data_IF_027442661324
#
_entry.id   IF_027442661324
#
_cell.length_a   1.000
_cell.length_b   1.000
_cell.length_c   1.000
_cell.angle_alpha   90.00
_cell.angle_beta   90.00
_cell.angle_gamma   90.00
#
_symmetry.space_group_name_H-M   'P 1'
#
loop_
_entity.id
_entity.type
_entity.pdbx_description
1 polymer ?
#
# COMPACT_ATOMS: atom_id res chain seq x y z
N UNK A 1 48.39 18.17 44.14
CA UNK A 1 47.10 18.26 44.20
C UNK A 1 46.61 18.24 43.12
N UNK A 2 45.91 17.02 42.51
CA UNK A 2 45.60 16.42 41.40
C UNK A 2 44.12 15.33 41.40
N UNK A 3 43.49 15.95 42.61
CA UNK A 3 42.75 14.24 43.21
C UNK A 3 41.06 15.09 42.90
N UNK A 4 41.00 16.64 43.27
CA UNK A 4 39.53 16.85 43.41
C UNK A 4 38.78 17.18 41.88
N UNK A 5 39.61 17.47 40.51
CA UNK A 5 38.55 17.73 39.54
C UNK A 5 38.28 16.61 38.62
N UNK A 6 38.98 15.10 39.07
CA UNK A 6 38.42 14.12 38.11
C UNK A 6 37.02 13.92 39.28
N UNK A 7 36.87 13.52 40.38
CA UNK A 7 35.85 12.91 41.13
C UNK A 7 34.75 13.99 40.54
N UNK A 8 34.64 15.05 40.37
CA UNK A 8 33.90 15.92 40.26
C UNK A 8 33.12 16.31 38.71
N UNK A 9 33.53 15.78 37.96
CA UNK A 9 33.37 15.08 36.55
C UNK A 9 32.26 14.13 35.91
N UNK A 10 33.55 13.00 36.97
CA UNK A 10 32.46 11.18 37.38
C UNK A 10 31.23 11.84 37.88
N UNK A 11 31.13 12.75 38.96
CA UNK A 11 29.45 12.95 39.63
C UNK A 11 28.69 14.17 39.15
N UNK A 12 29.16 14.25 37.95
CA UNK A 12 28.39 15.29 37.20
C UNK A 12 27.72 14.43 35.49
N UNK A 13 28.73 13.54 35.46
CA UNK A 13 27.90 12.39 34.51
C UNK A 13 27.29 11.43 34.67
N UNK A 14 27.61 10.96 36.35
CA UNK A 14 26.52 10.07 36.93
C UNK A 14 24.86 10.71 37.01
N UNK A 15 25.16 12.20 37.51
CA UNK A 15 23.83 12.98 37.52
C UNK A 15 22.90 13.10 35.97
N UNK A 16 23.60 13.86 35.21
CA UNK A 16 23.23 13.39 33.52
C UNK A 16 22.65 12.36 33.50
N UNK A 17 22.76 11.13 33.81
CA UNK A 17 22.35 9.86 33.27
C UNK A 17 21.58 8.87 34.35
N UNK A 18 21.33 9.61 35.46
CA UNK A 18 19.97 9.68 36.69
C UNK A 18 18.58 10.67 36.17
N UNK A 19 18.69 11.56 35.55
CA UNK A 19 17.97 12.39 35.36
C UNK A 19 17.48 11.87 33.67
N UNK A 20 17.91 11.83 32.63
CA UNK A 20 17.64 10.78 31.46
C UNK A 20 17.15 9.56 31.63
N UNK A 21 17.16 8.48 32.65
CA UNK A 21 16.86 7.30 33.15
C UNK A 21 15.45 7.70 33.80
N UNK A 22 15.06 8.92 34.93
CA UNK A 22 13.54 9.45 35.08
C UNK A 22 12.89 9.76 34.53
N UNK A 23 13.14 10.49 33.33
CA UNK A 23 12.41 10.93 31.90
C UNK A 23 11.73 9.65 31.42
N UNK A 24 12.83 8.73 31.00
CA UNK A 24 12.09 7.39 30.29
C UNK A 24 11.31 6.22 30.62
N UNK A 25 11.17 6.28 32.27
CA UNK A 25 10.70 5.97 32.76
C UNK A 25 8.89 6.30 33.08
N UNK A 26 8.40 7.22 32.91
CA UNK A 26 7.39 8.15 33.46
C UNK A 26 6.32 8.01 32.64
N UNK A 27 6.93 7.45 31.09
CA UNK A 27 5.77 7.66 30.10
C UNK A 27 5.42 6.24 29.42
N UNK A 28 6.18 5.24 29.95
CA UNK A 28 5.82 3.78 29.98
C UNK A 28 4.49 3.53 31.47
N UNK A 29 4.92 4.29 31.97
CA UNK A 29 3.77 3.93 33.80
C UNK A 29 2.31 4.94 32.50
N UNK A 30 2.46 5.84 32.18
CA UNK A 30 1.12 6.65 31.90
C UNK A 30 0.59 5.75 31.12
N UNK A 31 1.50 5.20 30.06
CA UNK A 31 0.48 4.59 28.83
C UNK A 31 -0.02 3.47 29.37
N UNK A 32 0.69 2.64 30.59
CA UNK A 32 0.11 1.07 30.96
C UNK A 32 -1.40 1.44 31.98
N UNK A 33 -1.16 2.81 32.28
CA UNK A 33 -2.24 3.35 33.63
C UNK A 33 -3.73 3.61 32.26
N UNK A 34 -3.51 4.23 31.58
CA UNK A 34 -4.02 4.72 30.44
C UNK A 34 -4.81 3.30 30.31
N UNK A 35 -4.51 2.57 29.40
CA UNK A 35 -4.61 1.06 28.68
C UNK A 35 -5.31 0.38 29.42
N UNK A 36 -5.07 0.14 30.53
CA UNK A 36 -5.44 -0.36 32.04
C UNK A 36 -7.43 -0.12 32.16
N UNK A 37 -7.23 1.50 32.16
CA UNK A 37 -8.99 1.93 32.51
C UNK A 37 -9.19 2.05 30.95
N UNK A 38 -9.05 1.64 29.82
CA UNK A 38 -9.54 1.94 28.76
C UNK A 38 -10.26 -0.04 28.44
N UNK A 39 -9.96 -0.81 29.70
CA UNK A 39 -10.28 -1.96 29.12
C UNK A 39 -12.25 -1.84 29.87
N UNK A 40 -13.41 -2.76 29.44
CA UNK A 40 -12.97 -3.56 28.27
C UNK A 40 -13.03 -3.26 26.88
N UNK A 41 -13.11 -1.53 26.58
CA UNK A 41 -13.57 -1.23 25.28
C UNK A 41 -12.58 -1.35 24.34
N UNK A 42 -10.94 -1.48 24.96
CA UNK A 42 -9.53 -1.47 23.92
C UNK A 42 -8.69 -2.86 24.34
N UNK A 43 -8.56 -3.58 23.46
CA UNK A 43 -7.69 -4.65 23.87
C UNK A 43 -6.24 -4.19 24.30
N UNK A 44 -6.15 -4.31 26.02
CA UNK A 44 -4.63 -3.89 26.06
C UNK A 44 -3.35 -4.29 25.43
N UNK A 45 -3.20 -4.76 25.34
CA UNK A 45 -1.98 -5.46 23.68
C UNK A 45 -2.08 -4.35 22.84
N UNK A 46 -3.12 -3.73 22.39
CA UNK A 46 -3.68 -2.89 20.87
C UNK A 46 -3.19 -1.55 21.74
N UNK A 47 -3.53 -1.38 22.42
CA UNK A 47 -3.53 0.29 23.62
C UNK A 47 -1.80 0.40 23.48
N UNK A 48 -1.30 -0.25 23.95
CA UNK A 48 -0.11 -0.25 24.47
C UNK A 48 0.84 -0.41 23.22
N UNK A 49 0.53 -1.21 22.33
CA UNK A 49 1.89 -1.59 21.41
C UNK A 49 1.32 -0.12 20.39
N UNK A 50 -0.02 -0.07 20.02
CA UNK A 50 -0.04 1.48 19.52
C UNK A 50 0.55 3.17 19.90
N UNK A 51 0.50 2.88 21.09
CA UNK A 51 0.96 4.03 22.04
C UNK A 51 2.93 3.92 22.30
N UNK A 52 3.38 2.76 22.55
CA UNK A 52 4.25 2.72 22.82
C UNK A 52 5.59 2.91 21.25
N UNK A 53 4.73 2.58 20.31
CA UNK A 53 5.32 2.63 18.99
C UNK A 53 5.71 4.09 18.34
N UNK A 54 5.41 5.02 19.46
CA UNK A 54 4.89 6.57 19.24
C UNK A 54 6.07 7.33 19.87
N UNK A 55 6.82 8.47 19.92
CA UNK A 55 8.14 8.95 20.34
C UNK A 55 7.31 10.00 21.70
N UNK A 56 6.23 10.65 20.84
CA UNK A 56 5.37 11.52 21.75
C UNK A 56 4.38 11.09 22.53
N UNK A 57 4.19 9.59 22.35
CA UNK A 57 3.06 8.49 23.80
C UNK A 57 4.23 8.54 24.71
N UNK A 58 5.33 8.21 24.44
CA UNK A 58 6.51 7.55 25.21
C UNK A 58 7.09 8.54 26.21
N UNK A 59 6.47 9.77 25.84
CA UNK A 59 7.21 11.01 26.53
C UNK A 59 6.43 11.78 26.91
N UNK A 60 5.11 11.59 27.08
CA UNK A 60 3.86 12.01 27.33
C UNK A 60 3.85 11.51 29.04
N UNK A 61 4.15 12.82 29.89
CA UNK A 61 3.79 12.63 31.42
C UNK A 61 2.50 12.34 31.49
N UNK A 62 1.76 12.87 31.10
CA UNK A 62 0.19 12.95 31.96
C UNK A 62 -0.80 12.48 30.46
N UNK A 63 -2.31 11.83 31.06
CA UNK A 63 -2.83 11.63 29.79
C UNK A 63 -3.45 12.42 28.72
N UNK A 64 -3.28 13.65 28.90
CA UNK A 64 -3.77 14.95 28.00
C UNK A 64 -2.26 14.64 26.87
N UNK A 65 -0.98 14.62 27.25
CA UNK A 65 -0.06 14.15 26.54
C UNK A 65 -0.15 13.00 25.55
N UNK A 66 -0.82 11.58 26.04
CA UNK A 66 -1.18 10.28 25.53
C UNK A 66 -2.17 10.12 24.60
N UNK A 67 -3.57 11.20 25.01
CA UNK A 67 -4.06 11.27 24.12
C UNK A 67 -3.80 12.59 22.90
N UNK A 68 -3.22 13.16 23.45
CA UNK A 68 -2.75 14.26 22.01
C UNK A 68 -1.15 13.41 20.89
N UNK A 69 -0.56 12.64 21.60
CA UNK A 69 0.07 11.45 20.58
C UNK A 69 -0.90 10.91 19.71
N UNK A 70 -1.86 9.86 20.84
CA UNK A 70 -3.04 8.94 19.85
C UNK A 70 -3.71 9.68 18.55
N UNK A 71 -4.06 11.00 19.05
CA UNK A 71 -5.36 11.76 17.64
C UNK A 71 -3.40 11.98 16.97
N UNK A 72 -2.59 11.90 17.17
CA UNK A 72 -1.57 12.77 15.79
C UNK A 72 -0.95 11.30 15.67
N UNK A 73 -0.87 9.97 15.76
CA UNK A 73 -0.89 8.86 15.26
C UNK A 73 -1.99 8.39 13.95
N UNK A 74 -3.30 8.89 14.78
CA UNK A 74 -4.41 8.73 13.61
C UNK A 74 -4.45 9.49 12.44
N UNK A 75 -4.04 10.90 13.02
CA UNK A 75 -4.19 11.71 11.70
C UNK A 75 -2.84 11.39 10.62
N UNK A 76 -1.29 10.98 11.48
CA UNK A 76 -0.75 10.31 11.04
C UNK A 76 -0.88 8.94 9.80
N UNK A 77 -1.44 8.23 10.00
CA UNK A 77 -2.46 6.86 9.90
C UNK A 77 -3.53 6.92 8.55
N UNK A 78 -4.61 8.44 8.59
CA UNK A 78 -5.58 8.43 7.81
C UNK A 78 -4.82 9.61 6.57
N UNK A 79 -3.68 10.15 7.29
CA UNK A 79 -3.13 11.03 6.02
C UNK A 79 -2.40 9.76 5.31
N UNK A 80 -1.71 9.29 5.26
CA UNK A 80 -0.60 7.77 5.06
C UNK A 80 -2.04 7.21 3.89
N UNK A 81 -3.85 6.64 4.58
CA UNK A 81 -4.34 5.71 3.75
C UNK A 81 -5.03 7.19 2.27
N UNK A 82 -5.18 8.02 3.41
CA UNK A 82 -5.71 9.40 1.99
C UNK A 82 -4.52 8.83 0.86
N UNK A 83 -3.11 9.11 1.09
CA UNK A 83 -2.28 9.00 -0.03
C UNK A 83 -2.54 8.13 -0.87
N UNK A 84 -2.17 6.72 -0.19
CA UNK A 84 -2.51 5.42 -1.15
C UNK A 84 -3.84 5.17 -2.14
N UNK A 85 -4.86 5.85 -1.22
CA UNK A 85 -6.50 6.44 -2.00
C UNK A 85 -5.98 7.02 -3.09
N UNK A 86 -5.83 8.23 -2.94
CA UNK A 86 -5.05 8.85 -4.29
C UNK A 86 -4.08 8.15 -5.29
N UNK A 87 -3.12 7.59 -4.81
CA UNK A 87 -2.41 6.78 -5.98
C UNK A 87 -3.28 5.78 -6.38
N UNK A 88 -4.08 5.22 -6.05
CA UNK A 88 -5.08 4.09 -6.74
C UNK A 88 -5.98 4.54 -7.33
N UNK A 89 -6.68 6.08 -7.05
CA UNK A 89 -7.66 6.60 -8.09
C UNK A 89 -6.66 7.17 -8.90
N UNK A 90 -5.20 7.57 -8.89
CA UNK A 90 -5.03 7.51 -10.44
C UNK A 90 -4.42 6.52 -11.36
N UNK A 91 -3.85 5.48 -10.96
CA UNK A 91 -3.39 4.15 -11.25
C UNK A 91 -4.62 3.83 -11.74
N UNK A 92 -5.45 3.18 -11.20
CA UNK A 92 -6.68 2.76 -11.43
C UNK A 92 -7.20 3.58 -12.75
N UNK A 93 -7.51 5.08 -12.70
CA UNK A 93 -7.76 5.84 -14.30
C UNK A 93 -6.89 5.38 -15.18
N UNK A 94 -5.05 5.02 -15.18
CA UNK A 94 -4.72 4.76 -16.31
C UNK A 94 -4.77 3.23 -16.78
N UNK A 95 -5.23 2.33 -16.07
CA UNK A 95 -5.93 1.05 -15.81
C UNK A 95 -7.11 1.51 -17.24
N UNK A 96 -7.70 2.13 -16.42
CA UNK A 96 -9.53 2.15 -17.02
C UNK A 96 -9.03 2.26 -18.94
N UNK A 97 -7.93 3.45 -19.09
CA UNK A 97 -7.47 3.80 -20.37
C UNK A 97 -7.14 2.50 -20.53
N UNK A 98 -6.29 1.68 -20.69
CA UNK A 98 -5.62 0.14 -21.24
C UNK A 98 -6.80 -0.62 -21.34
N UNK A 99 -8.23 -0.52 -20.56
CA UNK A 99 -9.29 -1.48 -20.83
C UNK A 99 -10.01 -0.92 -22.02
N UNK A 100 -10.19 0.64 -21.61
CA UNK A 100 -10.92 1.48 -23.01
C UNK A 100 -10.22 0.75 -24.30
N UNK A 101 -8.86 0.79 -24.17
CA UNK A 101 -8.04 0.24 -25.43
C UNK A 101 -8.42 -1.17 -26.24
N UNK A 102 -8.48 -2.03 -24.82
CA UNK A 102 -8.75 -3.45 -25.03
C UNK A 102 -10.41 -3.85 -25.89
N UNK A 103 -11.36 -2.87 -25.38
CA UNK A 103 -12.70 -3.14 -25.45
C UNK A 103 -12.33 -2.64 -26.69
N UNK A 104 -12.18 -1.32 -27.37
CA UNK A 104 -11.85 -0.67 -28.89
C UNK A 104 -11.25 -2.02 -29.79
N UNK A 105 -10.12 -2.43 -29.61
CA UNK A 105 -10.05 -3.68 -29.94
C UNK A 105 -10.34 -4.75 -30.27
N UNK A 106 -11.27 -5.69 -29.23
CA UNK A 106 -12.20 -6.36 -29.61
C UNK A 106 -13.29 -6.01 -30.25
N UNK A 107 -13.51 -4.84 -31.09
CA UNK A 107 -14.85 -4.29 -31.68
C UNK A 107 -14.39 -4.76 -32.61
N UNK A 108 -13.12 -3.87 -32.95
CA UNK A 108 -12.64 -3.79 -34.31
C UNK A 108 -11.91 -5.44 -34.55
N UNK A 109 -11.39 -6.93 -33.97
CA UNK A 109 -11.63 -7.66 -34.30
C UNK A 109 -12.86 -8.54 -34.59
N UNK A 110 -13.88 -7.95 -34.11
CA UNK A 110 -15.47 -8.54 -34.18
C UNK A 110 -15.74 -8.24 -35.83
N UNK A 111 -15.23 -6.74 -36.43
CA UNK A 111 -15.36 -6.56 -37.41
C UNK A 111 -15.05 -6.82 -38.65
N UNK A 112 -13.50 -7.33 -38.13
CA UNK A 112 -12.71 -8.57 -39.08
C UNK A 112 -13.23 -9.45 -39.23
N UNK A 113 -13.32 -10.01 -38.06
CA UNK A 113 -13.97 -11.44 -37.92
C UNK A 113 -15.70 -11.66 -39.03
N UNK A 114 -16.48 -10.89 -38.83
CA UNK A 114 -17.77 -10.78 -38.92
C UNK A 114 -17.22 -10.43 -41.25
N UNK A 115 -16.42 -9.73 -41.61
CA UNK A 115 -15.71 -9.56 -42.59
C UNK A 115 -14.82 -11.04 -43.25
N UNK A 116 -14.72 -11.93 -42.81
CA UNK A 116 -13.42 -12.85 -43.05
C UNK A 116 -12.49 -12.24 -42.92
N UNK A 117 -11.63 -11.19 -42.57
CA UNK A 117 -10.61 -10.99 -42.55
C UNK A 117 -9.82 -11.28 -41.26
N UNK A 118 -9.57 -12.89 -41.16
CA UNK A 118 -8.91 -12.96 -39.92
C UNK A 118 -7.48 -13.36 -39.44
N UNK A 119 -6.56 -13.01 -40.69
CA UNK A 119 -5.60 -12.38 -40.20
C UNK A 119 -5.33 -11.09 -39.60
N UNK A 120 -6.12 -10.08 -40.27
CA UNK A 120 -6.06 -8.90 -39.10
C UNK A 120 -7.00 -8.79 -37.91
N UNK A 121 -7.90 -9.94 -37.99
CA UNK A 121 -8.42 -10.05 -36.93
C UNK A 121 -7.24 -10.80 -35.29
N UNK A 122 -6.39 -11.53 -35.76
CA UNK A 122 -5.79 -12.06 -35.25
C UNK A 122 -4.28 -11.32 -34.85
N UNK A 123 -3.75 -10.06 -35.56
CA UNK A 123 -2.79 -9.39 -35.22
C UNK A 123 -3.35 -8.06 -34.37
N UNK A 124 -4.95 -7.55 -34.30
CA UNK A 124 -5.43 -6.69 -33.48
C UNK A 124 -5.52 -7.50 -32.19
N UNK A 125 -6.02 -8.90 -31.85
CA UNK A 125 -6.55 -9.37 -30.56
C UNK A 125 -4.99 -9.42 -29.80
N UNK A 126 -3.80 -9.61 -30.96
CA UNK A 126 -2.75 -10.80 -30.10
C UNK A 126 -1.98 -9.07 -30.46
N UNK A 127 -1.75 -7.92 -30.88
CA UNK A 127 -0.90 -6.94 -30.78
C UNK A 127 -1.95 -5.94 -29.45
N UNK A 128 -3.05 -5.82 -29.32
CA UNK A 128 -3.63 -4.87 -29.21
C UNK A 128 -4.58 -5.11 -27.80
N UNK A 129 -5.18 -6.43 -28.08
CA UNK A 129 -5.85 -6.49 -26.90
C UNK A 129 -4.83 -7.57 -25.21
N UNK A 130 -4.71 -8.36 -25.98
CA UNK A 130 -3.86 -9.66 -25.34
C UNK A 130 -3.46 -8.67 -23.86
N UNK A 131 -1.98 -7.87 -24.16
CA UNK A 131 -1.54 -7.08 -23.55
C UNK A 131 -1.70 -6.61 -22.56
N UNK A 132 -3.02 -5.97 -22.43
CA UNK A 132 -3.80 -4.67 -22.03
C UNK A 132 -3.53 -4.66 -20.29
N UNK A 133 -4.13 -6.52 -19.77
CA UNK A 133 -4.28 -6.17 -18.19
C UNK A 133 -3.32 -6.84 -18.10
N UNK A 134 -2.78 -7.24 -18.30
CA UNK A 134 -1.15 -7.24 -17.63
C UNK A 134 0.03 -5.96 -17.49
N UNK A 135 -0.50 -4.92 -18.86
CA UNK A 135 -0.01 -3.61 -18.59
C UNK A 135 -0.44 -2.92 -17.36
N UNK A 136 -1.96 -3.29 -17.21
CA UNK A 136 -2.75 -2.98 -15.93
C UNK A 136 -2.06 -3.52 -15.01
N UNK A 137 -2.01 -4.85 -14.54
CA UNK A 137 -1.27 -5.57 -13.31
C UNK A 137 -0.04 -4.85 -12.76
N UNK A 138 0.93 -4.64 -13.96
CA UNK A 138 2.24 -4.55 -13.75
C UNK A 138 2.29 -2.68 -13.23
N UNK A 139 1.83 -1.97 -13.65
CA UNK A 139 1.28 -0.74 -13.60
C UNK A 139 0.83 -0.35 -11.98
N UNK A 140 -0.07 -1.62 -11.39
CA UNK A 140 -0.79 -1.24 -10.16
C UNK A 140 0.25 -1.78 -9.20
N UNK A 141 1.36 -2.67 -9.44
CA UNK A 141 2.11 -3.47 -8.64
C UNK A 141 3.44 -2.29 -8.48
N UNK A 142 3.39 -2.16 -9.58
CA UNK A 142 5.14 -0.89 -9.75
C UNK A 142 4.96 -0.20 -9.17
N UNK A 143 3.46 0.65 -9.28
CA UNK A 143 2.65 2.09 -9.07
C UNK A 143 3.35 2.67 -6.85
N UNK A 144 3.07 3.54 -7.05
CA UNK A 144 3.19 4.36 -5.31
C UNK A 144 2.34 3.26 -4.85
N UNK A 145 0.73 3.16 -5.09
CA UNK A 145 0.48 2.39 -4.17
C UNK A 145 0.84 1.28 -3.79
N UNK A 146 1.28 0.57 -4.72
CA UNK A 146 2.01 -0.77 -4.01
C UNK A 146 0.92 -2.12 -4.35
N UNK A 147 -0.23 -1.61 -4.75
CA UNK A 147 -1.61 -2.44 -4.63
C UNK A 147 -2.06 -2.69 -5.83
N UNK A 148 -2.26 -3.83 -6.15
CA UNK A 148 -3.64 -4.38 -7.20
C UNK A 148 -5.05 -4.68 -6.72
N UNK A 149 -5.99 -4.21 -6.70
CA UNK A 149 -7.30 -4.65 -5.99
C UNK A 149 -8.12 -4.72 -7.15
N UNK A 150 -7.12 -5.12 -8.59
CA UNK A 150 -7.99 -5.79 -9.28
C UNK A 150 -7.24 -6.68 -10.50
N UNK A 151 -6.31 -7.48 -9.71
CA UNK A 151 -5.18 -8.65 -10.08
C UNK A 151 -6.26 -9.34 -10.46
N UNK A 152 -7.37 -9.91 -9.97
CA UNK A 152 -8.01 -10.88 -10.34
C UNK A 152 -8.95 -10.97 -11.64
N UNK A 153 -9.28 -9.72 -11.97
CA UNK A 153 -9.82 -9.06 -13.21
C UNK A 153 -9.03 -9.06 -14.60
N UNK A 154 -7.29 -8.60 -13.79
CA UNK A 154 -6.43 -8.77 -14.97
C UNK A 154 -5.77 -10.22 -15.20
N UNK A 155 -6.44 -11.16 -14.43
CA UNK A 155 -5.44 -12.58 -14.85
C UNK A 155 -6.90 -13.19 -15.59
N UNK A 156 -7.56 -12.69 -15.23
CA UNK A 156 -9.05 -13.21 -15.78
C UNK A 156 -9.10 -12.77 -17.79
N UNK A 157 -8.91 -11.30 -17.50
CA UNK A 157 -9.17 -11.13 -18.71
C UNK A 157 -7.94 -11.83 -19.61
N UNK A 158 -6.80 -11.57 -19.48
CA UNK A 158 -5.79 -11.85 -19.77
C UNK A 158 -5.50 -13.71 -20.89
N UNK A 159 -6.17 -14.14 -19.89
CA UNK A 159 -6.46 -15.79 -19.82
C UNK A 159 -7.45 -15.43 -21.23
N UNK A 160 -8.72 -14.74 -20.79
CA UNK A 160 -9.69 -14.99 -21.99
C UNK A 160 -9.39 -13.85 -23.23
N UNK A 161 -8.44 -13.20 -23.41
CA UNK A 161 -7.38 -12.66 -24.17
C UNK A 161 -7.14 -13.26 -25.19
N UNK A 162 -5.99 -14.29 -24.78
CA UNK A 162 -5.26 -15.56 -25.00
C UNK A 162 -6.20 -16.51 -25.38
N UNK A 163 -6.95 -17.00 -25.10
CA UNK A 163 -7.86 -17.90 -25.86
C UNK A 163 -8.65 -17.57 -27.02
N UNK A 164 -8.28 -16.46 -26.90
CA UNK A 164 -9.88 -15.68 -28.13
C UNK A 164 -8.73 -15.69 -29.44
N UNK A 165 -7.31 -15.28 -28.88
CA UNK A 165 -6.84 -15.47 -30.09
C UNK A 165 -6.19 -16.47 -30.59
N UNK A 166 -5.77 -17.55 -29.84
CA UNK A 166 -5.25 -18.93 -30.11
C UNK A 166 -6.33 -19.29 -30.72
N UNK A 167 -7.52 -18.83 -30.48
CA UNK A 167 -9.11 -19.53 -31.24
C UNK A 167 -9.10 -18.78 -32.87
N UNK A 168 -8.42 -18.00 -32.92
CA UNK A 168 -8.39 -16.71 -34.27
C UNK A 168 -6.94 -16.78 -35.04
N UNK A 169 -6.16 -17.93 -34.47
CA UNK A 169 -5.17 -18.35 -35.71
C UNK A 169 -5.40 -19.64 -35.92
N UNK A 170 -6.48 -20.31 -35.38
CA UNK A 170 -7.22 -21.59 -35.90
C UNK A 170 -8.30 -21.42 -37.06
N UNK A 171 -8.23 -20.37 -37.33
CA UNK A 171 -9.41 -19.78 -38.37
C UNK A 171 -8.13 -19.36 -39.89
N UNK A 172 -7.79 -18.68 -38.91
CA UNK A 172 -5.94 -18.25 -39.91
C UNK A 172 -5.21 -19.91 -40.91
N UNK A 173 -5.16 -20.28 -39.97
CA UNK A 173 -4.96 -21.68 -40.63
C UNK A 173 -5.40 -22.82 -41.36
N UNK A 174 -6.60 -22.48 -41.35
CA UNK A 174 -7.75 -23.54 -42.12
C UNK A 174 -7.65 -23.14 -43.45
N UNK A 175 -7.62 -23.96 -44.70
CA UNK A 175 -7.66 -23.49 -46.16
C UNK A 175 -8.98 -23.16 -46.20
N UNK A 176 -8.85 -21.53 -46.75
CA UNK A 176 -10.14 -21.00 -47.21
C UNK A 176 -11.25 -22.52 -48.14
N UNK A 177 -12.16 -22.83 -48.05
CA UNK A 177 -12.95 -23.84 -48.88
C UNK A 177 -13.75 -23.05 -49.91
#
# INVERSE_FOLDING_TARGET
>A
MRSSSMVQLIAIVLLAVAIARGLAVSGSSVINATCAQLQPLWPYNYCVGALSGDPAATAATDVRGVAAAAVNITTTKAASTLRVISYLVGELSTCREYYGNMLQSLADVRVDLDAGRFSDASFEISANASARPMDCDIFLFEGNAHKDPIAQENTENSLLAGLASDILRLLESKPSN
#
